data_IF_783343397916
#
_entry.id   IF_783343397916
#
_cell.length_a   1.000
_cell.length_b   1.000
_cell.length_c   1.000
_cell.angle_alpha   90.00
_cell.angle_beta   90.00
_cell.angle_gamma   90.00
#
_symmetry.space_group_name_H-M   'P 1'
#
loop_
_entity.id
_entity.type
_entity.pdbx_description
1 polymer ?
#
# COMPACT_ATOMS: atom_id res chain seq x y z
N UNK A 1 -14.37 -14.49 0.29
CA UNK A 1 -13.80 -15.69 -0.07
C UNK A 1 -12.87 -15.68 1.89
N UNK A 2 -12.13 -16.78 2.38
CA UNK A 2 -11.47 -16.40 3.39
C UNK A 2 -9.67 -17.04 3.41
N UNK A 3 -9.38 -16.25 3.80
CA UNK A 3 -7.67 -16.34 3.72
C UNK A 3 -7.43 -16.64 5.04
N UNK A 4 -6.00 -17.69 5.03
CA UNK A 4 -5.70 -18.11 6.38
C UNK A 4 -4.20 -17.62 6.42
N UNK A 5 -4.24 -16.94 7.35
CA UNK A 5 -2.33 -16.40 7.28
C UNK A 5 -1.56 -16.58 8.49
N UNK A 6 -0.49 -17.24 8.33
CA UNK A 6 0.08 -17.76 9.95
C UNK A 6 1.36 -16.48 9.49
N UNK A 7 2.42 -16.41 10.95
CA UNK A 7 3.39 -15.80 11.27
C UNK A 7 4.06 -17.03 12.09
N UNK A 8 5.26 -18.65 11.01
CA UNK A 8 5.54 -19.18 11.29
C UNK A 8 7.07 -18.79 12.34
N UNK A 9 7.56 -17.77 12.14
CA UNK A 9 8.56 -17.27 12.55
C UNK A 9 8.64 -17.07 14.58
N UNK A 10 9.32 -16.65 15.34
CA UNK A 10 9.67 -16.43 16.28
C UNK A 10 9.92 -14.82 17.11
N UNK A 11 9.57 -13.83 15.85
CA UNK A 11 9.32 -12.92 16.45
C UNK A 11 8.01 -12.26 15.91
N UNK A 12 7.25 -10.82 16.39
CA UNK A 12 6.16 -10.45 16.05
C UNK A 12 6.37 -9.90 14.27
N UNK A 13 5.47 -9.95 13.69
CA UNK A 13 5.22 -8.94 12.44
C UNK A 13 4.55 -8.02 12.49
N UNK A 14 5.06 -6.96 12.15
CA UNK A 14 3.61 -5.99 12.10
C UNK A 14 3.55 -5.49 10.79
N UNK A 15 2.22 -5.14 10.21
CA UNK A 15 1.86 -4.36 9.01
C UNK A 15 2.94 -4.91 7.61
N UNK A 16 2.96 -6.38 7.81
CA UNK A 16 3.42 -6.65 6.73
C UNK A 16 2.77 -7.14 5.49
N UNK A 17 3.20 -6.98 4.63
CA UNK A 17 1.96 -7.20 3.16
C UNK A 17 1.45 -8.59 2.58
N UNK A 18 0.28 -8.55 2.97
CA UNK A 18 -0.01 -9.74 2.20
C UNK A 18 -0.69 -9.56 0.78
N UNK A 19 -0.03 -10.29 0.01
CA UNK A 19 -0.60 -10.16 -1.73
C UNK A 19 -1.27 -11.11 -1.98
N UNK A 20 -2.44 -11.15 -3.17
CA UNK A 20 -3.53 -11.68 -3.36
C UNK A 20 -3.37 -11.59 -4.83
N UNK A 21 -3.47 -12.31 -5.94
CA UNK A 21 -3.60 -12.42 -7.23
C UNK A 21 -5.46 -11.70 -6.97
N UNK A 22 -5.76 -10.53 -7.88
CA UNK A 22 -6.70 -9.49 -7.89
C UNK A 22 -8.05 -10.44 -8.58
N UNK A 23 -7.60 -11.27 -9.92
CA UNK A 23 -8.49 -12.37 -10.64
C UNK A 23 -8.65 -12.99 -10.08
N UNK A 24 -7.82 -13.76 -9.07
CA UNK A 24 -8.80 -14.63 -8.10
C UNK A 24 -9.71 -14.52 -7.30
N UNK A 25 -9.57 -13.11 -6.29
CA UNK A 25 -10.47 -12.61 -5.89
C UNK A 25 -11.57 -11.82 -6.65
N UNK A 26 -11.61 -11.03 -7.62
CA UNK A 26 -12.73 -11.08 -8.80
C UNK A 26 -13.65 -12.56 -9.04
N UNK A 27 -12.73 -13.78 -9.32
CA UNK A 27 -14.04 -14.83 -9.67
C UNK A 27 -14.55 -15.41 -8.46
N UNK A 28 -13.69 -15.48 -7.28
CA UNK A 28 -14.39 -16.10 -6.23
C UNK A 28 -15.34 -15.54 -5.76
N UNK A 29 -15.33 -14.21 -5.74
CA UNK A 29 -16.58 -13.59 -5.09
C UNK A 29 -17.75 -12.99 -6.31
N UNK A 30 -17.09 -13.14 -7.85
CA UNK A 30 -17.89 -13.26 -9.11
C UNK A 30 -18.17 -11.30 -8.83
N UNK A 31 -17.22 -10.87 -8.54
CA UNK A 31 -16.96 -9.01 -8.91
C UNK A 31 -17.08 -8.70 -10.71
N UNK A 32 -18.16 -7.46 -10.49
CA UNK A 32 -18.15 -6.61 -11.39
C UNK A 32 -17.08 -5.52 -11.79
N UNK A 33 -16.69 -4.73 -12.53
CA UNK A 33 -16.45 -3.28 -12.74
C UNK A 33 -16.17 -2.32 -11.87
N UNK A 34 -18.08 -2.12 -11.05
CA UNK A 34 -18.06 -1.29 -10.19
C UNK A 34 -17.99 -1.62 -8.88
N UNK A 35 -18.17 -2.58 -8.84
CA UNK A 35 -18.16 -3.53 -7.17
C UNK A 35 -16.50 -3.63 -6.35
N UNK A 36 -16.56 -2.96 -5.19
CA UNK A 36 -15.65 -2.93 -4.11
C UNK A 36 -16.07 -4.03 -3.21
N UNK A 37 -14.23 -4.06 -2.28
CA UNK A 37 -14.74 -5.22 -1.56
C UNK A 37 -14.08 -4.25 -0.54
N UNK A 38 -14.36 -5.61 1.30
CA UNK A 38 -14.19 -5.13 2.40
C UNK A 38 -13.09 -6.16 2.59
N UNK A 39 -11.96 -6.07 3.61
CA UNK A 39 -10.94 -7.22 4.09
C UNK A 39 -11.25 -7.03 5.40
N UNK A 40 -11.79 -8.29 6.35
CA UNK A 40 -12.14 -7.77 7.49
C UNK A 40 -11.39 -9.33 8.41
N UNK A 41 -11.08 -8.64 9.46
CA UNK A 41 -9.92 -9.37 10.73
C UNK A 41 -11.08 -9.61 11.87
N UNK A 42 -11.31 -10.92 12.19
CA UNK A 42 -11.99 -11.17 13.19
C UNK A 42 -14.07 -10.83 13.09
N UNK A 43 -14.92 -10.42 13.64
CA UNK A 43 -16.09 -9.92 13.66
C UNK A 43 -15.86 -8.11 13.92
N UNK A 44 -15.78 -7.59 12.48
CA UNK A 44 -15.91 -6.29 12.51
C UNK A 44 -14.91 -5.14 11.94
N UNK A 45 -13.50 -5.89 12.63
CA UNK A 45 -12.86 -4.63 11.77
C UNK A 45 -12.34 -4.68 10.62
N UNK A 46 -12.03 -3.41 9.86
CA UNK A 46 -12.04 -3.50 8.41
C UNK A 46 -10.56 -3.12 8.38
N UNK A 47 -10.01 -3.55 7.19
CA UNK A 47 -8.31 -3.54 6.94
C UNK A 47 -8.43 -3.09 5.77
N UNK A 48 -6.77 -1.67 5.70
CA UNK A 48 -7.11 -1.09 4.48
C UNK A 48 -6.68 -1.59 3.51
N UNK A 49 -6.81 -1.36 2.15
CA UNK A 49 -6.14 -2.04 1.03
C UNK A 49 -5.81 -1.48 -0.34
N UNK A 50 -5.16 -1.78 -0.75
CA UNK A 50 -4.78 -1.30 -1.72
C UNK A 50 -4.81 -2.43 -3.45
N UNK A 51 -5.09 -1.94 -4.72
CA UNK A 51 -4.79 -2.61 -5.79
C UNK A 51 -3.95 -2.10 -6.52
N UNK A 52 -3.17 -2.75 -6.64
CA UNK A 52 -1.35 -2.60 -7.49
C UNK A 52 -1.52 -3.15 -8.53
N UNK A 53 -1.09 -2.38 -10.03
CA UNK A 53 -1.55 -2.38 -11.54
C UNK A 53 -0.14 -2.80 -11.75
N UNK A 54 1.03 -2.81 -11.04
CA UNK A 54 2.31 -2.69 -11.99
C UNK A 54 2.93 -2.41 -13.01
N UNK A 55 2.30 -0.76 -13.31
CA UNK A 55 2.44 -0.50 -14.76
C UNK A 55 1.35 -0.67 -15.81
N UNK A 56 0.46 -1.60 -15.17
CA UNK A 56 -0.74 -2.35 -16.30
C UNK A 56 -1.41 -1.49 -16.70
N UNK A 57 -2.66 -1.42 -17.35
CA UNK A 57 -3.49 -0.50 -17.30
C UNK A 57 -4.83 -1.24 -16.03
N UNK A 58 -4.64 -2.18 -16.20
CA UNK A 58 -5.22 -2.86 -14.88
C UNK A 58 -4.89 -3.76 -13.71
N UNK A 59 -6.05 -3.58 -12.47
CA UNK A 59 -5.28 -4.26 -11.45
C UNK A 59 -5.10 -5.46 -11.30
N UNK A 60 -3.50 -6.15 -10.72
CA UNK A 60 -3.27 -7.36 -10.63
C UNK A 60 -3.17 -8.23 -9.44
N UNK A 61 -2.66 -7.12 -8.72
CA UNK A 61 -2.26 -7.70 -7.33
C UNK A 61 -3.00 -7.06 -6.18
N UNK A 62 -3.93 -7.76 -5.24
CA UNK A 62 -4.84 -6.80 -4.08
C UNK A 62 -3.71 -7.38 -2.59
N UNK A 63 -3.10 -5.80 -2.25
CA UNK A 63 -2.47 -5.71 -1.09
C UNK A 63 -3.20 -5.56 0.31
N UNK A 64 -2.77 -5.59 1.68
CA UNK A 64 -3.61 -5.09 2.77
C UNK A 64 -2.18 -5.61 3.77
N UNK A 65 -2.21 -4.36 4.96
CA UNK A 65 -1.32 -4.99 5.72
C UNK A 65 -1.57 -6.02 6.92
N UNK A 66 -0.75 -6.84 7.90
CA UNK A 66 -1.35 -8.09 8.61
C UNK A 66 -0.44 -7.93 9.67
N UNK A 67 -0.71 -7.90 10.78
CA UNK A 67 -0.45 -8.03 11.77
C UNK A 67 -0.26 -9.00 12.83
N UNK A 68 0.62 -9.93 12.88
CA UNK A 68 0.45 -11.35 13.51
C UNK A 68 1.81 -11.09 14.82
N UNK A 69 1.59 -11.91 15.75
CA UNK A 69 2.48 -12.44 17.03
C UNK A 69 3.71 -13.40 16.44
N UNK A 70 4.51 -13.91 16.96
CA UNK A 70 4.74 -14.85 16.78
C UNK A 70 4.33 -16.20 17.46
N UNK A 71 4.40 -17.24 15.66
CA UNK A 71 3.48 -18.52 15.77
C UNK A 71 1.83 -18.07 15.70
N UNK A 72 1.70 -16.79 15.25
CA UNK A 72 -0.03 -16.71 15.40
C UNK A 72 -0.60 -17.10 14.07
N UNK A 73 -1.43 -17.73 14.11
CA UNK A 73 -2.25 -17.17 13.09
C UNK A 73 -3.77 -16.67 12.84
N UNK A 74 -4.13 -15.73 11.95
CA UNK A 74 -5.31 -14.86 11.75
C UNK A 74 -6.21 -15.33 10.41
N UNK A 75 -6.97 -15.98 10.49
CA UNK A 75 -8.39 -15.59 9.51
C UNK A 75 -8.29 -13.94 9.03
N UNK A 76 -8.79 -13.93 7.46
CA UNK A 76 -9.30 -12.37 7.03
C UNK A 76 -10.02 -13.37 6.00
N UNK A 77 -11.59 -12.31 5.83
CA UNK A 77 -12.42 -12.54 5.16
C UNK A 77 -12.52 -11.28 4.01
N UNK A 78 -12.85 -11.54 2.99
CA UNK A 78 -12.43 -10.79 1.68
C UNK A 78 -14.20 -11.16 1.08
N UNK A 79 -14.89 -9.96 1.35
CA UNK A 79 -15.96 -9.84 0.53
C UNK A 79 -16.79 -8.55 0.28
N UNK A 80 -17.76 -8.60 -0.72
CA UNK A 80 -18.37 -7.09 -1.49
C UNK A 80 -18.69 -6.52 -0.50
N UNK A 81 -18.67 -5.23 -0.46
CA UNK A 81 -19.07 -4.24 0.33
C UNK A 81 -18.05 -2.74 0.20
N UNK A 82 -18.71 -1.47 0.57
CA UNK A 82 -18.32 -0.30 0.67
C UNK A 82 -17.02 -0.36 1.83
N UNK A 83 -15.80 -0.15 1.38
CA UNK A 83 -14.84 0.06 2.67
C UNK A 83 -15.23 1.15 3.38
N UNK A 84 -14.78 1.44 4.18
CA UNK A 84 -14.58 2.77 4.99
C UNK A 84 -13.70 3.42 4.91
N UNK A 85 -13.47 4.85 5.11
CA UNK A 85 -12.72 5.55 4.77
C UNK A 85 -10.97 5.38 5.41
N UNK A 86 -10.21 5.09 5.02
CA UNK A 86 -8.80 5.14 6.16
C UNK A 86 -7.90 6.23 5.99
N UNK A 87 -7.33 6.53 6.67
CA UNK A 87 -5.98 7.56 6.64
C UNK A 87 -5.27 7.28 6.09
N UNK A 88 -5.09 8.01 4.56
CA UNK A 88 -3.14 7.41 3.97
C UNK A 88 -2.28 7.14 4.37
N UNK A 89 -1.27 6.32 4.78
CA UNK A 89 -0.24 6.29 5.31
C UNK A 89 0.68 6.83 4.54
N UNK A 90 0.84 7.01 2.72
CA UNK A 90 1.75 7.19 2.12
C UNK A 90 1.17 8.33 0.84
N UNK A 91 2.04 8.99 0.06
CA UNK A 91 1.61 10.16 -0.32
C UNK A 91 2.99 10.46 -1.30
N UNK A 92 2.49 10.88 -2.63
CA UNK A 92 3.17 11.26 -3.80
C UNK A 92 2.86 11.73 -4.67
N UNK A 93 3.70 13.09 -5.22
CA UNK A 93 3.63 14.06 -6.45
C UNK A 93 4.96 14.60 -6.94
N UNK A 94 4.72 15.08 -8.30
CA UNK A 94 4.92 15.76 -8.46
C UNK A 94 5.03 17.21 -8.10
N UNK A 95 6.64 18.08 -8.19
CA UNK A 95 6.39 19.14 -7.21
C UNK A 95 7.03 20.34 -8.58
N UNK A 96 6.70 20.66 -9.14
CA UNK A 96 6.73 21.51 -10.63
C UNK A 96 7.25 23.28 -9.83
N UNK A 97 6.55 23.32 -8.93
CA UNK A 97 6.92 24.52 -8.07
C UNK A 97 8.46 24.37 -7.62
N UNK A 98 9.11 23.32 -7.32
CA UNK A 98 10.53 22.98 -7.40
C UNK A 98 11.59 22.65 -8.53
N UNK A 99 11.21 23.06 -9.53
CA UNK A 99 11.98 22.67 -10.76
C UNK A 99 11.61 21.36 -10.78
N UNK A 100 10.56 20.94 -11.14
CA UNK A 100 10.44 19.38 -11.55
C UNK A 100 10.73 18.40 -10.55
N UNK A 101 10.70 18.57 -9.26
CA UNK A 101 11.56 17.51 -8.05
C UNK A 101 10.29 16.65 -8.04
N UNK A 102 10.27 15.16 -7.57
CA UNK A 102 9.11 14.36 -7.40
C UNK A 102 9.35 14.09 -6.12
N UNK A 103 8.56 14.03 -4.84
CA UNK A 103 8.40 13.80 -3.73
C UNK A 103 7.33 12.36 -3.54
N UNK A 104 8.03 12.34 -2.39
CA UNK A 104 7.00 10.97 -1.59
C UNK A 104 7.26 10.38 -0.40
N UNK A 105 6.10 10.40 0.49
CA UNK A 105 6.34 9.74 2.24
C UNK A 105 5.68 8.59 2.26
N UNK A 106 5.87 8.04 3.41
CA UNK A 106 5.33 7.35 4.37
C UNK A 106 5.20 7.88 5.70
N UNK A 107 4.70 6.78 6.84
CA UNK A 107 4.45 7.10 7.88
C UNK A 107 5.81 7.35 8.89
N UNK A 108 6.81 7.26 8.33
CA UNK A 108 7.97 7.62 9.18
C UNK A 108 9.17 8.80 8.70
N UNK A 109 8.74 8.77 6.93
CA UNK A 109 10.05 8.76 6.21
C UNK A 109 9.38 9.97 5.31
N UNK A 110 10.06 10.90 4.56
CA UNK A 110 9.81 11.29 3.28
C UNK A 110 11.18 11.87 2.56
N UNK A 111 10.84 11.69 1.19
CA UNK A 111 11.86 11.62 0.13
C UNK A 111 12.04 12.88 -0.61
N UNK A 112 12.48 13.19 -1.28
CA UNK A 112 12.71 13.95 -2.32
C UNK A 112 14.01 13.83 -3.74
N UNK A 113 14.03 13.48 -4.62
CA UNK A 113 14.52 13.69 -6.14
C UNK A 113 14.26 14.66 -6.66
N UNK A 114 15.93 15.22 -7.28
CA UNK A 114 15.70 16.45 -8.23
C UNK A 114 15.41 16.47 -9.59
N UNK A 115 14.63 17.27 -9.85
CA UNK A 115 13.76 17.42 -10.99
C UNK A 115 15.01 17.60 -12.34
N UNK A 116 14.38 17.41 -13.80
CA UNK A 116 15.31 17.57 -14.84
C UNK A 116 15.48 19.21 -14.84
N UNK A 117 14.34 20.21 -14.17
CA UNK A 117 14.74 21.69 -14.83
C UNK A 117 15.86 21.80 -13.63
N UNK A 118 16.10 21.28 -12.20
CA UNK A 118 16.76 21.72 -11.67
C UNK A 118 18.08 21.09 -12.10
N UNK A 119 18.04 20.39 -12.57
CA UNK A 119 19.66 19.44 -13.49
C UNK A 119 20.42 20.53 -14.31
N UNK A 120 18.79 21.66 -14.84
CA UNK A 120 19.84 22.12 -16.65
C UNK A 120 19.89 23.22 -15.74
N UNK A 121 19.61 23.72 -14.53
CA UNK A 121 20.37 24.82 -13.98
C UNK A 121 21.68 24.91 -13.40
N UNK A 122 22.19 23.82 -13.59
CA UNK A 122 23.82 23.95 -13.16
C UNK A 122 24.37 23.86 -12.19
N UNK A 123 23.18 24.16 -10.81
CA UNK A 123 23.04 24.59 -9.11
C UNK A 123 23.21 23.33 -8.44
N UNK A 124 22.82 22.17 -8.59
CA UNK A 124 23.32 20.79 -7.96
C UNK A 124 22.98 19.41 -9.01
N UNK A 125 23.84 18.61 -9.19
CA UNK A 125 24.11 17.55 -9.93
C UNK A 125 22.76 16.83 -8.84
N UNK A 126 22.31 15.65 -9.79
CA UNK A 126 21.11 14.77 -9.20
C UNK A 126 21.53 14.64 -7.82
N UNK A 127 20.24 14.43 -6.95
CA UNK A 127 20.57 14.04 -5.69
C UNK A 127 18.86 13.54 -5.19
N UNK A 128 19.19 12.71 -4.11
CA UNK A 128 18.00 12.57 -3.11
C UNK A 128 18.24 12.99 -1.85
N UNK A 129 17.32 13.73 -1.40
CA UNK A 129 17.01 14.56 -0.13
C UNK A 129 16.55 12.92 1.01
N UNK A 130 16.62 13.09 1.98
CA UNK A 130 15.77 12.36 3.25
C UNK A 130 15.67 12.87 4.44
N UNK A 131 14.40 12.65 4.64
CA UNK A 131 13.92 13.29 6.13
C UNK A 131 13.04 11.90 6.89
N UNK A 132 13.85 11.60 7.92
CA UNK A 132 13.19 10.71 9.33
C UNK A 132 11.90 12.04 9.81
N UNK A 133 10.75 11.38 10.14
CA UNK A 133 9.93 11.55 11.08
C UNK A 133 10.15 11.23 12.14
N UNK A 134 9.76 12.71 13.11
CA UNK A 134 9.80 12.47 14.49
C UNK A 134 8.46 12.83 14.53
N UNK A 135 7.54 11.73 15.23
CA UNK A 135 6.51 11.98 15.71
C UNK A 135 6.22 11.46 17.12
#
# INVERSE_FOLDING_TARGET
>A
MTLHIENPGTTDRENEMVEVAWEKVQQKLSLTADQTIIITRDEGLQLPYQLVTNGNETAETLIFPVSLKAGEKGTFRISKGDPQPFQPLVYGRMVPERKDDFTWENNRTAFRVYGPALKATGEISNGIDFWAKST
#
